data_IF_465849955837
#
_entry.id   IF_465849955837
#
_cell.length_a   1.000
_cell.length_b   1.000
_cell.length_c   1.000
_cell.angle_alpha   90.00
_cell.angle_beta   90.00
_cell.angle_gamma   90.00
#
_symmetry.space_group_name_H-M   'P 1'
#
loop_
_entity.id
_entity.type
_entity.pdbx_description
1 polymer ?
#
# COMPACT_ATOMS: atom_id res chain seq x y z
N UNK A 1 -82.16 -44.67 14.83
CA UNK A 1 -80.88 -45.76 15.10
C UNK A 1 -79.33 -45.13 15.34
N UNK A 2 -79.23 -44.85 16.47
CA UNK A 2 -78.20 -45.74 17.13
C UNK A 2 -76.85 -46.49 16.33
N UNK A 3 -75.84 -45.29 16.34
CA UNK A 3 -74.65 -45.34 16.97
C UNK A 3 -73.44 -46.75 16.99
N UNK A 4 -72.36 -46.44 16.79
CA UNK A 4 -71.38 -47.23 16.67
C UNK A 4 -70.30 -46.53 16.15
N UNK A 5 -69.46 -45.79 15.92
CA UNK A 5 -68.20 -46.16 16.68
C UNK A 5 -66.83 -45.34 16.97
N UNK A 6 -66.52 -44.98 18.06
CA UNK A 6 -65.48 -43.96 19.07
C UNK A 6 -64.03 -43.76 18.13
N UNK A 7 -63.11 -42.77 17.91
CA UNK A 7 -62.08 -42.36 18.25
C UNK A 7 -61.13 -43.50 18.36
N UNK A 8 -59.55 -43.16 17.48
CA UNK A 8 -58.53 -43.17 17.62
C UNK A 8 -57.61 -42.17 17.16
N UNK A 9 -56.75 -41.76 17.90
CA UNK A 9 -55.43 -41.08 17.48
C UNK A 9 -54.67 -39.96 16.13
N UNK A 10 -54.53 -38.98 16.68
CA UNK A 10 -53.56 -38.39 15.83
C UNK A 10 -52.25 -38.88 15.55
N UNK A 11 -52.13 -38.53 14.45
CA UNK A 11 -50.56 -39.08 14.54
C UNK A 11 -50.04 -37.69 13.37
N UNK A 12 -48.91 -36.79 14.01
CA UNK A 12 -48.03 -36.61 13.52
C UNK A 12 -48.14 -36.57 11.37
N UNK A 13 -48.45 -35.34 10.63
CA UNK A 13 -48.14 -35.30 9.60
C UNK A 13 -46.85 -33.60 10.13
N UNK A 14 -45.98 -34.32 10.35
CA UNK A 14 -44.60 -33.50 10.42
C UNK A 14 -43.93 -34.19 9.58
N UNK A 15 -43.88 -33.06 8.00
CA UNK A 15 -43.50 -33.67 7.01
C UNK A 15 -42.33 -32.91 7.16
N UNK A 16 -41.06 -33.99 7.39
CA UNK A 16 -39.83 -33.51 7.75
C UNK A 16 -39.76 -33.23 6.16
N UNK A 17 -38.77 -31.94 5.86
CA UNK A 17 -38.13 -32.02 4.37
C UNK A 17 -36.96 -32.34 4.89
N UNK A 18 -37.10 -33.54 4.73
CA UNK A 18 -35.64 -34.68 4.44
C UNK A 18 -35.25 -34.15 2.92
N UNK A 19 -34.67 -33.08 2.37
CA UNK A 19 -33.46 -32.82 1.27
C UNK A 19 -33.32 -34.25 1.32
N UNK A 20 -33.70 -34.46 -0.31
CA UNK A 20 -33.01 -35.61 -0.63
C UNK A 20 -31.30 -35.16 -0.78
N UNK A 21 -30.65 -35.58 -0.17
CA UNK A 21 -29.21 -35.59 0.11
C UNK A 21 -28.93 -36.62 -1.46
N UNK A 22 -28.99 -36.07 -2.45
CA UNK A 22 -28.39 -37.18 -3.74
C UNK A 22 -26.86 -36.60 -3.21
N UNK A 23 -26.30 -38.22 -3.46
CA UNK A 23 -24.72 -38.04 -2.81
C UNK A 23 -24.21 -37.60 -4.42
N UNK A 24 -23.89 -36.66 -4.62
CA UNK A 24 -22.72 -36.29 -6.07
C UNK A 24 -22.03 -37.10 -6.89
N UNK A 25 -22.25 -37.42 -7.97
CA UNK A 25 -21.31 -38.97 -8.34
C UNK A 25 -19.50 -38.36 -8.07
N UNK A 26 -18.60 -39.32 -8.13
CA UNK A 26 -17.45 -39.07 -7.90
C UNK A 26 -16.69 -38.59 -8.74
N UNK A 27 -16.71 -37.14 -9.29
CA UNK A 27 -16.34 -36.90 -10.68
C UNK A 27 -16.56 -34.98 -10.65
N UNK A 28 -16.12 -34.16 -9.78
CA UNK A 28 -16.13 -32.54 -9.87
C UNK A 28 -17.16 -32.10 -9.38
N UNK A 29 -17.06 -32.02 -8.10
CA UNK A 29 -18.12 -31.38 -7.45
C UNK A 29 -17.50 -30.05 -6.71
N UNK A 30 -17.51 -29.01 -7.63
CA UNK A 30 -16.90 -27.33 -6.58
C UNK A 30 -18.58 -27.50 -6.00
N UNK A 31 -18.26 -27.53 -4.62
CA UNK A 31 -19.38 -26.85 -3.45
C UNK A 31 -18.98 -25.40 -3.21
N UNK A 32 -19.73 -24.82 -3.89
CA UNK A 32 -19.67 -22.99 -3.47
C UNK A 32 -19.72 -22.87 -2.57
N UNK A 33 -19.31 -21.92 -1.86
CA UNK A 33 -20.37 -21.27 -0.47
C UNK A 33 -21.55 -20.25 -1.02
N UNK A 34 -22.61 -20.36 -0.42
CA UNK A 34 -23.86 -19.71 -0.45
C UNK A 34 -23.45 -17.83 -0.38
N UNK A 35 -24.41 -16.75 -1.37
CA UNK A 35 -24.28 -15.77 -0.61
C UNK A 35 -23.35 -14.56 -1.14
N UNK A 36 -22.71 -15.57 -2.23
CA UNK A 36 -22.28 -14.68 -3.08
C UNK A 36 -22.74 -14.51 -4.12
N UNK A 37 -22.71 -13.19 -4.69
CA UNK A 37 -23.70 -12.33 -6.05
C UNK A 37 -22.63 -12.14 -6.84
N UNK A 38 -22.46 -12.19 -8.48
CA UNK A 38 -21.74 -11.43 -9.05
C UNK A 38 -22.40 -10.62 -10.22
N UNK A 39 -22.15 -9.52 -10.21
CA UNK A 39 -23.08 -8.48 -11.18
C UNK A 39 -21.82 -7.64 -11.89
N UNK A 40 -22.72 -7.29 -13.17
CA UNK A 40 -21.77 -5.85 -13.77
C UNK A 40 -21.64 -5.05 -13.51
N UNK A 41 -20.32 -4.64 -13.32
CA UNK A 41 -20.86 -2.99 -12.64
C UNK A 41 -20.92 -2.22 -13.99
N UNK A 42 -19.87 -2.64 -15.31
CA UNK A 42 -19.88 -1.63 -16.74
C UNK A 42 -19.54 -2.82 -18.20
N UNK A 43 -19.90 -2.93 -18.73
CA UNK A 43 -19.91 -3.83 -19.85
C UNK A 43 -18.78 -2.88 -20.76
N UNK A 44 -17.30 -3.43 -20.87
CA UNK A 44 -16.48 -2.58 -21.33
C UNK A 44 -16.70 -2.85 -22.96
N UNK A 45 -17.06 -3.93 -23.75
CA UNK A 45 -17.66 -4.19 -25.28
C UNK A 45 -18.31 -2.97 -25.78
N UNK A 46 -19.53 -2.25 -24.84
CA UNK A 46 -20.20 -1.07 -25.24
C UNK A 46 -19.62 0.05 -25.07
N UNK A 47 -18.07 0.39 -24.42
CA UNK A 47 -17.39 1.32 -24.19
C UNK A 47 -16.46 1.50 -25.10
N UNK A 48 -16.14 -0.07 -25.93
CA UNK A 48 -14.57 0.22 -26.64
C UNK A 48 -13.62 0.34 -25.72
N UNK A 49 -13.92 -0.99 -24.18
CA UNK A 49 -12.41 -0.70 -23.12
C UNK A 49 -12.06 -2.09 -23.18
N UNK A 50 -11.03 -2.71 -23.37
CA UNK A 50 -10.42 -4.17 -22.40
C UNK A 50 -10.14 -4.21 -21.51
N UNK A 51 -10.82 -4.40 -19.84
CA UNK A 51 -10.45 -4.60 -19.49
C UNK A 51 -9.62 -5.26 -18.76
N UNK A 52 -8.01 -4.75 -18.19
CA UNK A 52 -7.34 -5.99 -17.70
C UNK A 52 -7.00 -6.45 -16.22
N UNK A 53 -7.23 -5.40 -15.84
CA UNK A 53 -7.15 -5.11 -13.75
C UNK A 53 -7.45 -3.78 -13.28
N UNK A 54 -7.97 -4.14 -11.88
CA UNK A 54 -8.81 -2.97 -11.23
C UNK A 54 -8.41 -2.83 -9.71
N UNK A 55 -7.78 -1.76 -9.39
CA UNK A 55 -8.06 -1.35 -8.38
C UNK A 55 -8.55 0.05 -7.91
N UNK A 56 -8.52 0.38 -6.16
CA UNK A 56 -9.01 1.43 -5.91
C UNK A 56 -7.96 2.47 -6.29
N UNK A 57 -8.83 3.55 -6.56
CA UNK A 57 -7.79 5.01 -7.03
C UNK A 57 -7.22 5.45 -5.59
N UNK A 58 -7.17 5.29 -4.64
CA UNK A 58 -6.87 5.19 -3.14
C UNK A 58 -7.84 4.47 -2.08
N UNK A 59 -7.14 4.52 -0.84
CA UNK A 59 -7.38 3.72 0.39
C UNK A 59 -8.54 4.85 1.16
N UNK A 60 -9.71 3.90 1.06
CA UNK A 60 -11.33 4.55 1.36
C UNK A 60 -12.07 5.56 0.15
N UNK A 61 -11.40 5.35 -1.00
CA UNK A 61 -12.36 5.86 -2.15
C UNK A 61 -13.20 4.80 -2.80
N UNK A 62 -13.75 5.24 -3.22
CA UNK A 62 -15.37 4.93 -4.03
C UNK A 62 -15.06 4.84 -5.38
N UNK A 63 -13.76 5.36 -5.68
CA UNK A 63 -13.18 5.41 -7.28
C UNK A 63 -12.29 4.59 -7.28
N UNK A 64 -12.17 3.65 -9.00
CA UNK A 64 -11.55 2.51 -9.67
C UNK A 64 -10.59 2.93 -10.51
N UNK A 65 -9.28 2.56 -10.49
CA UNK A 65 -8.67 2.61 -12.30
C UNK A 65 -8.67 1.64 -12.72
N UNK A 66 -8.90 1.43 -13.96
CA UNK A 66 -9.02 0.04 -14.87
C UNK A 66 -7.87 0.44 -16.06
N UNK A 67 -7.29 -0.56 -15.40
CA UNK A 67 -6.26 -0.61 -16.81
C UNK A 67 -7.22 -1.52 -17.91
N UNK A 68 -6.91 -0.75 -19.58
CA UNK A 68 -6.49 -1.16 -20.63
C UNK A 68 -5.30 -1.70 -21.33
N UNK A 69 -5.05 -3.01 -21.27
CA UNK A 69 -4.21 -2.99 -21.30
C UNK A 69 -3.71 -3.08 -22.62
N UNK A 70 -4.77 -3.59 -23.50
CA UNK A 70 -4.45 -3.59 -25.14
C UNK A 70 -4.58 -2.01 -25.53
N UNK A 71 -5.44 -1.40 -25.23
CA UNK A 71 -5.64 -0.29 -25.29
C UNK A 71 -4.70 0.50 -24.56
N UNK A 72 -3.98 0.01 -24.21
CA UNK A 72 -2.69 0.82 -23.46
C UNK A 72 -2.78 2.20 -22.68
N UNK A 73 -4.55 2.32 -22.28
CA UNK A 73 -4.45 3.41 -21.68
C UNK A 73 -5.01 2.97 -20.07
N UNK A 74 -5.34 3.89 -18.97
CA UNK A 74 -5.60 4.15 -18.11
C UNK A 74 -6.84 4.63 -18.00
N UNK A 75 -8.55 4.15 -16.83
CA UNK A 75 -9.17 4.67 -16.61
C UNK A 75 -9.91 5.08 -15.79
N UNK A 76 -10.38 6.10 -14.97
CA UNK A 76 -11.06 6.36 -13.88
C UNK A 76 -12.54 5.91 -14.17
N UNK A 77 -13.21 4.87 -12.79
CA UNK A 77 -14.63 4.75 -13.08
C UNK A 77 -15.22 5.32 -11.52
N UNK A 78 -16.14 5.90 -11.51
CA UNK A 78 -17.45 6.06 -10.16
C UNK A 78 -18.09 5.40 -10.42
N UNK A 79 -18.51 4.34 -9.73
CA UNK A 79 -19.60 3.55 -9.38
C UNK A 79 -20.86 4.49 -8.80
N UNK A 80 -21.55 4.20 -9.72
CA UNK A 80 -23.01 4.66 -9.51
C UNK A 80 -23.66 4.51 -7.74
N UNK A 81 -23.45 5.31 -7.27
CA UNK A 81 -24.18 5.25 -5.72
C UNK A 81 -25.66 5.91 -6.00
N UNK A 82 -26.19 6.72 -6.76
CA UNK A 82 -27.51 7.11 -7.12
C UNK A 82 -27.21 7.77 -7.91
N UNK A 83 -26.99 7.36 -8.90
CA UNK A 83 -26.60 8.23 -10.37
C UNK A 83 -26.75 7.29 -11.94
N UNK A 84 -25.69 8.24 -12.73
CA UNK A 84 -24.90 7.71 -14.08
C UNK A 84 -23.57 7.20 -13.49
N UNK A 85 -22.75 6.19 -14.26
CA UNK A 85 -21.39 5.98 -13.83
C UNK A 85 -20.27 7.01 -14.83
N UNK A 86 -19.95 7.49 -14.13
CA UNK A 86 -18.75 8.28 -14.82
C UNK A 86 -17.59 7.22 -15.01
N UNK A 87 -17.27 7.27 -16.48
CA UNK A 87 -15.84 7.19 -16.83
C UNK A 87 -15.17 7.94 -17.27
N UNK A 88 -13.47 8.28 -16.96
CA UNK A 88 -12.60 9.52 -17.50
C UNK A 88 -11.52 8.46 -18.15
N UNK A 89 -10.98 8.65 -18.81
CA UNK A 89 -9.73 8.15 -19.45
C UNK A 89 -9.04 9.52 -18.52
N UNK A 90 -7.93 8.38 -17.93
CA UNK A 90 -6.90 9.16 -17.33
C UNK A 90 -5.57 9.51 -17.68
N UNK A 91 -5.22 8.31 -17.99
CA UNK A 91 -3.64 8.49 -19.04
C UNK A 91 -3.56 7.44 -20.07
N UNK A 92 -2.99 7.64 -21.24
CA UNK A 92 -2.70 6.71 -22.45
C UNK A 92 -2.87 7.13 -23.50
N UNK A 93 -2.78 8.00 -24.50
CA UNK A 93 -3.19 7.88 -26.25
C UNK A 93 -4.09 6.96 -26.73
N UNK A 94 -3.72 5.82 -26.41
CA UNK A 94 -4.37 4.59 -26.87
C UNK A 94 -3.03 3.68 -28.26
N UNK A 95 -2.31 4.25 -28.12
CA UNK A 95 -0.95 4.16 -29.04
C UNK A 95 -0.29 3.01 -28.28
N UNK A 96 -0.08 1.92 -28.74
CA UNK A 96 1.39 0.60 -28.15
C UNK A 96 2.95 1.58 -28.51
N UNK A 97 3.44 2.31 -27.84
CA UNK A 97 4.49 2.74 -27.68
C UNK A 97 5.32 3.22 -26.38
N UNK A 98 6.55 4.19 -26.45
CA UNK A 98 7.30 4.24 -25.32
C UNK A 98 7.33 5.63 -25.44
N UNK A 99 6.68 6.34 -24.53
CA UNK A 99 6.92 8.02 -24.26
C UNK A 99 6.35 8.27 -23.02
N UNK A 100 7.10 9.06 -22.14
CA UNK A 100 6.77 9.58 -21.07
C UNK A 100 6.47 11.37 -21.31
N UNK A 101 6.10 12.23 -20.49
CA UNK A 101 5.36 13.48 -20.18
C UNK A 101 3.94 13.00 -19.69
N UNK A 102 3.06 14.41 -20.31
CA UNK A 102 1.44 14.65 -19.89
C UNK A 102 0.61 13.68 -19.72
N UNK A 103 -0.24 13.40 -19.16
CA UNK A 103 -1.39 12.34 -18.85
C UNK A 103 -1.69 12.07 -20.45
N UNK A 104 -1.94 12.84 -21.04
CA UNK A 104 -3.10 12.63 -22.32
C UNK A 104 -2.01 12.07 -23.34
N UNK A 105 -0.69 12.33 -23.72
CA UNK A 105 0.66 12.38 -24.50
C UNK A 105 1.21 11.44 -24.12
N UNK A 106 1.41 10.62 -23.10
CA UNK A 106 1.77 9.73 -22.84
C UNK A 106 1.74 8.21 -23.31
N UNK A 107 2.38 7.59 -23.65
CA UNK A 107 2.45 6.24 -24.20
C UNK A 107 2.95 4.90 -23.72
N UNK A 108 1.99 3.71 -23.25
CA UNK A 108 2.74 2.71 -22.87
C UNK A 108 2.58 0.95 -23.72
N UNK A 109 2.73 0.28 -23.62
CA UNK A 109 3.07 -0.82 -24.67
C UNK A 109 2.53 -2.26 -24.41
N UNK A 110 1.30 -2.44 -23.78
CA UNK A 110 0.61 -3.04 -23.27
C UNK A 110 1.20 -3.63 -21.47
N UNK A 111 0.66 -2.88 -21.03
CA UNK A 111 0.77 -2.24 -19.54
C UNK A 111 0.10 -3.48 -19.32
N UNK A 112 0.38 -4.55 -18.06
CA UNK A 112 -0.35 -5.63 -17.56
C UNK A 112 -0.33 -5.77 -15.90
N UNK A 113 0.26 -4.90 -15.19
CA UNK A 113 -0.37 -4.36 -13.96
C UNK A 113 0.05 -3.14 -13.27
N UNK A 114 -0.28 -2.89 -12.39
CA UNK A 114 0.08 -1.82 -11.71
C UNK A 114 -0.31 -1.74 -10.56
N UNK A 115 0.14 -0.63 -9.40
CA UNK A 115 0.31 -0.57 -7.93
C UNK A 115 -0.26 1.06 -7.97
N UNK A 116 -0.99 1.04 -6.60
CA UNK A 116 -1.19 2.69 -6.43
C UNK A 116 -0.91 2.36 -4.68
N UNK A 117 -0.05 4.00 -4.94
CA UNK A 117 0.20 4.43 -3.20
C UNK A 117 -0.68 5.10 -2.06
N UNK A 118 -0.07 5.45 -1.15
CA UNK A 118 -1.17 5.85 -0.45
C UNK A 118 -1.67 7.19 -0.39
N UNK A 119 -0.68 7.84 -1.82
CA UNK A 119 -0.74 9.05 -2.16
C UNK A 119 -1.77 9.45 -3.48
N UNK A 120 -1.82 8.16 -3.79
CA UNK A 120 -2.80 7.73 -5.31
C UNK A 120 -1.90 8.06 -6.85
N UNK A 121 -0.68 7.76 -6.26
CA UNK A 121 0.37 7.71 -7.52
C UNK A 121 0.09 6.52 -7.98
N UNK A 122 0.44 5.96 -9.52
CA UNK A 122 -0.09 4.56 -10.18
C UNK A 122 1.36 4.28 -10.55
N UNK A 123 2.23 3.41 -10.47
CA UNK A 123 2.92 2.47 -10.77
C UNK A 123 2.22 1.22 -11.41
N UNK A 124 3.14 1.01 -12.69
CA UNK A 124 2.48 0.53 -14.17
C UNK A 124 4.06 -0.42 -14.32
N UNK A 125 3.42 -1.86 -14.55
CA UNK A 125 4.17 -2.82 -15.16
C UNK A 125 3.86 -2.75 -16.91
N UNK A 126 4.98 -1.68 -17.28
CA UNK A 126 4.93 -1.65 -18.87
C UNK A 126 5.25 -2.61 -19.49
N UNK A 127 4.69 -3.41 -20.01
CA UNK A 127 5.54 -4.95 -20.38
C UNK A 127 6.14 -5.20 -21.64
N UNK A 128 5.86 -4.85 -22.79
CA UNK A 128 6.83 -4.75 -23.71
C UNK A 128 7.69 -3.63 -23.87
N UNK A 129 7.68 -2.51 -23.16
CA UNK A 129 8.65 -1.40 -23.00
C UNK A 129 9.78 -1.87 -21.89
N UNK A 130 9.38 -3.10 -20.92
CA UNK A 130 11.06 -3.82 -20.11
C UNK A 130 10.36 -2.43 -18.92
N UNK A 131 9.61 -1.90 -18.28
CA UNK A 131 9.60 -1.07 -17.79
C UNK A 131 9.16 -0.34 -16.87
N UNK A 132 9.03 0.35 -15.45
CA UNK A 132 8.30 0.38 -14.29
C UNK A 132 7.84 1.98 -14.84
N UNK A 133 6.83 1.93 -14.84
CA UNK A 133 6.70 3.31 -15.06
C UNK A 133 5.47 3.91 -13.90
N UNK A 134 5.86 5.40 -13.34
CA UNK A 134 5.03 6.03 -12.57
C UNK A 134 4.28 6.65 -12.74
N UNK A 135 2.61 7.07 -12.44
CA UNK A 135 1.54 8.04 -13.43
C UNK A 135 1.51 8.83 -12.19
N UNK A 136 1.23 10.38 -12.14
CA UNK A 136 0.97 11.10 -10.94
C UNK A 136 0.55 12.65 -11.72
N UNK A 137 -0.43 13.11 -10.69
CA UNK A 137 -0.28 14.39 -11.38
C UNK A 137 0.41 15.69 -12.17
N UNK A 138 1.77 15.48 -12.12
CA UNK A 138 2.71 16.25 -13.16
C UNK A 138 2.88 15.09 -14.40
N UNK A 139 2.13 13.93 -14.38
CA UNK A 139 2.36 13.45 -15.67
C UNK A 139 2.74 11.66 -15.13
N UNK A 140 3.70 11.38 -16.66
CA UNK A 140 4.31 9.74 -16.89
C UNK A 140 5.79 9.92 -16.51
N UNK A 141 6.31 9.17 -15.68
CA UNK A 141 8.11 8.99 -15.81
C UNK A 141 8.12 7.78 -15.56
N UNK A 142 9.22 7.28 -16.13
CA UNK A 142 10.07 6.38 -16.05
C UNK A 142 10.85 6.19 -15.32
N UNK A 143 10.55 4.95 -14.20
CA UNK A 143 11.24 5.34 -12.77
C UNK A 143 12.42 3.71 -12.39
N UNK A 144 12.61 2.87 -13.46
CA UNK A 144 13.22 1.79 -13.37
C UNK A 144 13.05 1.09 -15.09
N UNK A 145 13.91 0.20 -15.78
CA UNK A 145 13.58 -0.38 -16.71
C UNK A 145 14.02 0.26 -18.10
N UNK A 146 13.62 0.19 -19.47
CA UNK A 146 12.91 0.56 -20.24
C UNK A 146 14.39 0.99 -21.30
N UNK A 147 15.58 1.48 -20.59
CA UNK A 147 16.64 1.94 -21.30
C UNK A 147 17.35 1.37 -22.16
N UNK A 148 17.64 0.16 -21.54
CA UNK A 148 18.47 -0.67 -22.78
C UNK A 148 17.66 -1.32 -24.10
N UNK A 149 16.13 -0.81 -24.18
CA UNK A 149 15.60 -1.53 -25.01
C UNK A 149 15.72 -3.36 -25.03
N UNK A 150 15.92 -3.44 -24.04
CA UNK A 150 16.45 -5.10 -24.19
C UNK A 150 15.58 -5.77 -23.06
N UNK A 151 15.06 -6.67 -22.76
CA UNK A 151 14.86 -7.31 -21.28
C UNK A 151 16.51 -7.92 -20.76
N UNK A 152 16.06 -8.38 -19.53
CA UNK A 152 17.38 -8.65 -18.83
C UNK A 152 16.92 -8.65 -16.94
N UNK A 153 18.06 -8.93 -16.41
CA UNK A 153 18.05 -9.41 -14.58
C UNK A 153 18.75 -8.28 -13.83
N UNK A 154 19.63 -7.58 -15.00
CA UNK A 154 20.36 -6.19 -14.19
C UNK A 154 19.57 -6.02 -13.13
N UNK A 155 20.42 -5.57 -11.78
CA UNK A 155 20.23 -4.55 -10.97
C UNK A 155 20.96 -3.52 -10.81
N UNK A 156 20.70 -2.30 -10.12
CA UNK A 156 21.31 -0.93 -9.74
C UNK A 156 20.24 -0.18 -10.02
N UNK A 157 21.03 1.32 -10.45
CA UNK A 157 19.91 2.24 -9.98
C UNK A 157 19.04 2.17 -11.40
N UNK A 158 17.93 3.13 -11.46
CA UNK A 158 16.82 2.34 -12.39
C UNK A 158 17.01 2.36 -13.62
N UNK A 159 17.99 3.04 -14.29
CA UNK A 159 18.73 3.15 -15.57
C UNK A 159 19.78 1.96 -15.89
N UNK A 160 19.96 1.56 -14.80
CA UNK A 160 20.72 0.29 -15.26
C UNK A 160 19.78 -0.67 -14.83
N UNK A 161 18.93 -0.75 -14.20
CA UNK A 161 17.93 -2.00 -13.80
C UNK A 161 17.55 -2.48 -15.43
N UNK A 162 17.05 -3.66 -15.75
CA UNK A 162 16.35 -4.44 -16.55
C UNK A 162 15.71 -5.60 -16.10
N UNK A 163 14.51 -5.63 -17.02
CA UNK A 163 13.25 -6.56 -16.47
C UNK A 163 13.06 -7.46 -17.34
N UNK A 164 12.27 -8.62 -17.15
CA UNK A 164 11.85 -9.54 -18.57
C UNK A 164 10.32 -8.46 -18.91
N UNK A 165 10.08 -9.61 -19.81
CA UNK A 165 8.87 -8.97 -20.82
C UNK A 165 7.92 -9.61 -20.05
N UNK A 166 7.83 -10.14 -18.79
CA UNK A 166 6.49 -10.90 -17.89
C UNK A 166 6.86 -10.50 -16.10
N UNK A 167 6.54 -9.68 -15.85
CA UNK A 167 6.54 -8.82 -14.53
C UNK A 167 5.56 -8.22 -14.20
N UNK A 168 5.63 -8.19 -12.92
CA UNK A 168 4.63 -7.44 -11.78
C UNK A 168 4.81 -6.71 -10.84
N UNK A 169 3.70 -5.77 -10.41
CA UNK A 169 3.73 -5.30 -8.94
C UNK A 169 3.03 -5.33 -7.80
N UNK A 170 3.71 -4.92 -6.65
CA UNK A 170 2.75 -4.92 -5.65
C UNK A 170 3.48 -3.98 -4.73
N UNK A 171 2.53 -2.69 -4.37
CA UNK A 171 2.77 -1.72 -3.23
C UNK A 171 2.77 -2.23 -2.16
N UNK A 172 3.94 -2.03 -1.23
CA UNK A 172 3.78 -2.49 0.09
C UNK A 172 4.05 -1.29 1.47
N UNK A 173 3.22 -0.66 1.61
CA UNK A 173 3.05 0.76 2.46
C UNK A 173 4.29 0.95 3.56
N UNK A 174 3.68 -0.26 4.36
CA UNK A 174 4.74 -0.07 5.45
C UNK A 174 6.80 0.01 5.43
N UNK A 175 7.28 -0.69 4.05
CA UNK A 175 8.04 -0.49 4.16
C UNK A 175 8.63 0.88 2.83
N UNK A 176 7.43 1.25 2.79
CA UNK A 176 7.50 2.26 1.25
C UNK A 176 8.29 1.70 -0.15
N UNK A 177 7.81 0.58 -0.74
CA UNK A 177 8.76 -0.41 -1.75
C UNK A 177 7.08 -0.22 -2.54
N UNK A 178 8.01 -0.54 -3.70
CA UNK A 178 7.29 -1.45 -4.84
C UNK A 178 8.45 -3.06 -4.88
N UNK A 179 7.36 -4.04 -4.66
CA UNK A 179 8.11 -5.71 -5.13
C UNK A 179 7.95 -5.99 -6.06
N UNK A 180 8.36 -6.11 -7.13
CA UNK A 180 8.37 -6.82 -8.17
C UNK A 180 8.69 -8.05 -8.21
N UNK A 181 7.24 -9.22 -8.65
CA UNK A 181 7.57 -10.43 -9.45
C UNK A 181 7.97 -10.40 -10.76
N UNK A 182 9.11 -10.58 -10.95
CA UNK A 182 10.10 -10.48 -12.36
C UNK A 182 9.97 -12.23 -12.69
N UNK A 183 8.06 -12.64 -13.26
CA UNK A 183 8.27 -14.39 -13.63
C UNK A 183 8.99 -14.70 -14.74
N UNK A 184 9.65 -14.23 -15.58
CA UNK A 184 10.21 -14.34 -16.99
C UNK A 184 12.09 -14.33 -16.23
N UNK A 185 12.38 -13.66 -15.19
CA UNK A 185 14.06 -13.75 -14.40
C UNK A 185 13.83 -14.64 -13.60
N UNK A 186 12.28 -15.27 -12.69
CA UNK A 186 12.22 -15.83 -11.66
C UNK A 186 13.14 -15.21 -10.52
N UNK A 187 12.54 -14.25 -10.24
CA UNK A 187 13.35 -12.90 -8.76
C UNK A 187 12.17 -11.97 -8.61
N UNK A 188 12.55 -12.07 -7.00
CA UNK A 188 10.92 -11.02 -6.67
C UNK A 188 13.01 -10.10 -6.02
N UNK A 189 12.05 -8.77 -6.74
CA UNK A 189 12.58 -7.68 -6.98
C UNK A 189 11.99 -6.60 -5.70
N UNK A 190 13.20 -5.63 -5.34
CA UNK A 190 12.21 -4.41 -4.85
C UNK A 190 13.13 -3.49 -5.27
N UNK A 191 11.95 -2.17 -5.25
CA UNK A 191 12.36 -0.89 -5.47
C UNK A 191 11.61 0.45 -4.12
N UNK A 192 12.88 0.53 -3.55
CA UNK A 192 12.63 1.64 -2.61
C UNK A 192 12.18 3.06 -3.43
N UNK A 193 10.92 3.52 -2.86
CA UNK A 193 10.55 4.60 -3.47
C UNK A 193 10.97 5.78 -2.51
N UNK A 194 10.65 7.07 -3.37
CA UNK A 194 11.29 8.38 -2.24
C UNK A 194 10.50 8.63 -1.06
N UNK A 195 10.96 9.04 -0.58
CA UNK A 195 9.96 9.61 0.96
C UNK A 195 8.76 10.38 0.48
N UNK A 196 8.90 11.23 -0.59
CA UNK A 196 7.78 11.79 -0.74
C UNK A 196 6.31 11.32 -1.96
N UNK A 197 6.69 9.85 -2.01
CA UNK A 197 5.71 9.18 -2.46
C UNK A 197 5.17 8.60 -1.24
N UNK A 198 5.73 8.09 -0.27
CA UNK A 198 5.43 7.60 1.04
C UNK A 198 4.10 7.99 2.07
N UNK A 199 3.63 9.16 1.58
CA UNK A 199 2.26 9.95 2.33
C UNK A 199 2.68 9.75 3.83
N UNK A 200 3.65 10.29 4.47
CA UNK A 200 3.65 10.86 5.88
C UNK A 200 3.45 11.96 5.99
N UNK A 201 2.24 12.69 6.33
CA UNK A 201 1.83 13.46 6.33
C UNK A 201 2.02 12.88 8.26
N UNK A 202 3.27 12.88 8.93
CA UNK A 202 2.67 12.59 10.68
C UNK A 202 4.19 13.71 11.23
N UNK A 203 3.75 15.06 11.68
CA UNK A 203 4.66 15.39 12.23
C UNK A 203 4.94 14.80 13.87
N UNK A 204 5.07 13.26 13.33
CA UNK A 204 5.93 12.43 14.76
C UNK A 204 7.41 13.00 14.33
N UNK A 205 8.37 13.75 15.17
CA UNK A 205 9.81 13.53 14.76
C UNK A 205 10.38 11.88 15.10
N UNK A 206 10.88 11.85 14.07
CA UNK A 206 11.66 10.55 13.99
C UNK A 206 12.50 10.43 15.36
N UNK A 207 12.11 9.29 16.10
CA UNK A 207 12.81 9.07 17.46
C UNK A 207 14.42 9.48 17.38
N UNK A 208 14.90 9.77 16.32
CA UNK A 208 16.58 9.76 16.21
C UNK A 208 16.34 11.39 15.91
N UNK A 209 15.56 12.19 15.76
CA UNK A 209 15.46 13.66 15.99
C UNK A 209 14.73 14.16 17.71
N UNK A 210 14.28 13.30 18.19
CA UNK A 210 13.99 13.48 19.37
C UNK A 210 14.89 13.40 20.18
N UNK A 211 15.70 12.08 20.20
CA UNK A 211 16.91 12.03 21.16
C UNK A 211 17.71 12.83 20.72
N UNK A 212 17.95 13.04 19.43
CA UNK A 212 18.92 14.24 19.16
C UNK A 212 19.18 15.52 19.96
N UNK A 213 18.35 15.91 20.01
CA UNK A 213 17.85 17.30 20.73
C UNK A 213 18.00 17.39 22.54
N UNK A 214 17.56 15.89 23.27
CA UNK A 214 17.76 15.55 24.35
C UNK A 214 19.30 15.43 24.92
N UNK A 215 20.59 14.74 23.86
CA UNK A 215 21.50 14.10 24.21
C UNK A 215 22.11 15.15 24.17
N UNK A 216 22.42 16.51 23.14
CA UNK A 216 22.52 17.96 22.60
C UNK A 216 22.51 18.99 24.17
N UNK A 217 21.18 18.32 24.37
CA UNK A 217 21.11 19.68 25.71
C UNK A 217 21.60 18.83 27.10
N UNK A 218 21.78 17.31 27.43
CA UNK A 218 22.55 17.09 28.53
C UNK A 218 24.15 17.27 28.22
N UNK A 219 24.51 16.99 26.93
CA UNK A 219 25.78 17.28 26.92
C UNK A 219 26.36 18.48 26.75
N UNK A 220 25.54 19.72 26.45
CA UNK A 220 25.68 21.04 27.02
C UNK A 220 25.66 21.56 28.39
N UNK A 221 24.76 20.83 29.10
CA UNK A 221 24.91 21.61 30.51
C UNK A 221 26.12 20.54 31.36
N UNK A 222 26.28 19.35 30.92
CA UNK A 222 28.01 18.74 31.21
C UNK A 222 28.52 19.45 31.43
N UNK A 223 28.89 19.98 29.61
CA UNK A 223 30.27 20.35 29.21
C UNK A 223 30.78 22.32 30.00
N UNK A 224 28.96 22.79 30.29
CA UNK A 224 29.15 24.06 31.04
C UNK A 224 28.86 23.91 32.51
N UNK A 225 28.95 22.81 33.07
CA UNK A 225 29.34 22.91 34.33
C UNK A 225 30.40 22.36 34.64
N UNK A 226 30.98 21.79 34.19
CA UNK A 226 32.61 21.47 34.29
C UNK A 226 33.53 22.64 33.81
N UNK A 227 33.25 23.52 33.16
CA UNK A 227 33.59 24.63 32.60
C UNK A 227 33.87 25.79 33.71
N UNK A 228 32.34 25.75 34.16
CA UNK A 228 32.24 26.75 35.34
C UNK A 228 32.90 26.17 36.60
N UNK A 229 32.89 24.77 37.12
CA UNK A 229 33.73 23.86 37.99
C UNK A 229 35.12 24.53 38.60
N UNK A 230 35.21 24.57 36.71
CA UNK A 230 36.95 24.67 36.77
C UNK A 230 37.62 26.70 37.36
N UNK A 231 36.80 26.97 36.44
CA UNK A 231 37.01 28.20 36.36
C UNK A 231 36.39 28.93 37.92
N UNK A 232 35.66 28.62 38.39
CA UNK A 232 35.46 28.57 40.21
C UNK A 232 36.13 27.85 41.03
N UNK A 233 36.79 26.79 40.68
CA UNK A 233 38.32 25.77 41.61
C UNK A 233 38.91 26.81 42.52
N UNK A 234 39.74 27.95 41.54
CA UNK A 234 40.82 28.59 42.44
C UNK A 234 39.98 29.56 43.22
N UNK A 235 38.75 29.87 43.36
CA UNK A 235 38.24 31.07 43.90
C UNK A 235 37.39 30.40 45.27
N UNK A 236 37.28 28.68 45.70
CA UNK A 236 37.02 28.48 46.48
C UNK A 236 38.41 28.29 47.73
N UNK A 237 37.99 29.57 48.28
CA UNK A 237 39.29 29.80 49.70
C UNK A 237 38.80 27.71 50.60
N UNK A 238 39.63 27.49 51.06
CA UNK A 238 39.78 26.26 52.32
C UNK A 238 39.24 26.56 53.48
N UNK A 239 38.58 27.23 53.58
CA UNK A 239 37.80 27.47 54.99
C UNK A 239 37.15 26.66 55.42
N UNK A 240 37.92 25.41 56.01
CA UNK A 240 37.02 24.80 57.17
C UNK A 240 35.64 24.33 57.14
N UNK A 241 34.60 23.58 57.01
CA UNK A 241 34.12 22.81 57.93
C UNK A 241 33.03 21.69 57.15
N UNK A 242 33.34 20.18 57.61
CA UNK A 242 33.30 18.97 56.92
C UNK A 242 31.32 18.84 57.07
N UNK A 243 31.04 19.17 57.64
CA UNK A 243 29.62 19.28 57.98
C UNK A 243 28.06 19.44 57.13
N UNK A 244 28.77 19.99 55.84
CA UNK A 244 27.53 20.60 54.93
C UNK A 244 27.43 20.06 53.63
N UNK A 245 28.22 19.25 53.57
CA UNK A 245 28.29 18.45 52.35
C UNK A 245 26.79 17.40 52.36
N UNK A 246 26.77 16.33 53.52
CA UNK A 246 25.93 15.30 53.45
C UNK A 246 24.67 16.59 53.76
N UNK A 247 24.28 17.12 53.69
CA UNK A 247 22.54 17.77 53.91
C UNK A 247 22.22 18.67 52.02
N UNK A 248 23.33 18.32 51.16
CA UNK A 248 23.24 18.73 49.83
C UNK A 248 22.86 17.53 49.20
N UNK A 249 23.55 16.28 49.70
CA UNK A 249 23.41 14.97 48.60
C UNK A 249 21.92 14.30 48.73
N UNK A 250 21.35 14.60 50.44
CA UNK A 250 20.17 14.31 50.61
C UNK A 250 18.75 15.38 50.42
N UNK A 251 19.02 16.20 49.81
CA UNK A 251 18.31 17.35 49.26
C UNK A 251 17.93 16.84 47.84
N UNK A 252 19.53 17.01 47.39
CA UNK A 252 19.26 16.11 45.54
C UNK A 252 18.61 14.85 45.23
N UNK A 253 18.58 14.11 46.66
CA UNK A 253 17.38 12.99 46.54
C UNK A 253 16.05 13.31 46.25
N UNK A 254 15.69 14.36 47.13
CA UNK A 254 14.34 14.45 47.31
C UNK A 254 13.58 15.31 45.83
N UNK A 255 14.35 16.15 44.95
CA UNK A 255 13.83 16.78 44.01
C UNK A 255 13.61 15.43 42.67
N UNK A 256 14.00 14.44 42.86
CA UNK A 256 14.13 13.41 41.64
C UNK A 256 13.05 12.48 41.90
N UNK A 257 12.06 12.92 42.99
CA UNK A 257 10.42 12.09 43.16
C UNK A 257 9.48 12.93 42.70
N UNK A 258 9.15 14.15 41.88
CA UNK A 258 7.98 14.52 41.57
C UNK A 258 8.10 14.93 39.95
#
# INVERSE_FOLDING_TARGET
MAVLGFFLSAALFLISSQMLHVSPAPGDHVVLEEGYVVTTVFDGHKLGINPHSVLPAMRGSSSLIVLDSVGSAFYSVSPPISGDMEIKKLSGDGIAAYSDGQLTSAQFNQPRNFAVDLKGNIYVADKRNHAIRKINTSGVKTIAGGYSEKTGRGDGPGRNASFSSDFELSFIPQSCSLLISDHGNQLIRQILLKEEDCGKNDGSPSLISAVSIWALGVCLSCFVGLVIGIIVRPYIFPHVWLSDLLHLCLFLQFLFQL
#
